data_IF_158241487890
#
_entry.id   IF_158241487890
#
_cell.length_a   1.000
_cell.length_b   1.000
_cell.length_c   1.000
_cell.angle_alpha   90.00
_cell.angle_beta   90.00
_cell.angle_gamma   90.00
#
_symmetry.space_group_name_H-M   'P 1'
#
loop_
_entity.id
_entity.type
_entity.pdbx_description
1 polymer ?
#
# COMPACT_ATOMS: atom_id res chain seq x y z
N UNK A 1 0.15 -44.21 19.05
CA UNK A 1 0.36 -43.88 18.04
C UNK A 1 -0.49 -42.64 18.32
N UNK A 2 0.13 -41.50 18.54
CA UNK A 2 0.00 -39.88 18.57
C UNK A 2 -0.13 -39.14 17.36
N UNK A 3 -1.19 -38.84 16.82
CA UNK A 3 -1.23 -38.11 15.28
C UNK A 3 -1.40 -36.99 15.77
N UNK A 4 -0.44 -36.75 15.33
CA UNK A 4 0.15 -34.87 15.72
C UNK A 4 -0.77 -34.14 14.64
N UNK A 5 -1.51 -33.83 14.58
CA UNK A 5 -2.02 -32.67 14.10
C UNK A 5 -1.38 -31.03 13.53
N UNK A 6 -1.54 -31.59 12.74
CA UNK A 6 -0.58 -30.17 11.65
C UNK A 6 -1.01 -28.98 12.50
N UNK A 7 -0.42 -28.03 12.99
CA UNK A 7 -0.90 -27.08 12.92
C UNK A 7 -1.20 -26.20 11.67
N UNK A 8 -2.67 -25.93 11.48
CA UNK A 8 -2.56 -25.51 10.35
C UNK A 8 -1.81 -23.58 10.55
N UNK A 9 -0.44 -23.79 10.01
CA UNK A 9 -0.28 -22.21 9.93
C UNK A 9 -0.84 -22.00 8.46
N UNK A 10 -1.87 -20.84 8.58
CA UNK A 10 -2.07 -20.16 7.56
C UNK A 10 -1.01 -19.09 7.14
N UNK A 11 -1.77 -20.11 5.13
CA UNK A 11 -0.80 -19.59 3.78
C UNK A 11 -1.27 -18.14 3.81
N UNK A 12 -1.76 -17.59 4.67
CA UNK A 12 -1.83 -16.18 4.88
C UNK A 12 -0.59 -15.12 5.55
N UNK A 13 0.05 -14.89 4.40
CA UNK A 13 0.96 -14.21 4.63
C UNK A 13 0.88 -12.73 5.96
N UNK A 14 1.55 -13.35 7.07
CA UNK A 14 1.59 -12.48 8.48
C UNK A 14 1.35 -10.66 8.01
N UNK A 15 0.89 -10.26 9.08
CA UNK A 15 0.88 -8.62 9.04
C UNK A 15 2.07 -8.27 8.70
N UNK A 16 2.53 -8.58 9.51
CA UNK A 16 4.58 -8.44 9.59
C UNK A 16 5.31 -8.32 8.17
N UNK A 17 4.93 -9.27 7.23
CA UNK A 17 5.80 -9.88 6.16
C UNK A 17 4.95 -8.84 5.18
N UNK A 18 3.79 -9.00 5.44
CA UNK A 18 3.37 -7.69 4.12
C UNK A 18 3.64 -6.32 4.73
N UNK A 19 3.69 -5.94 5.78
CA UNK A 19 3.83 -4.45 6.20
C UNK A 19 5.90 -4.27 6.23
N UNK A 20 6.78 -5.03 5.94
CA UNK A 20 8.12 -5.05 5.75
C UNK A 20 7.95 -5.41 3.81
N UNK A 21 7.16 -5.67 4.17
CA UNK A 21 7.45 -5.62 2.09
C UNK A 21 6.86 -4.38 1.43
N UNK A 22 5.93 -4.05 2.19
CA UNK A 22 5.25 -2.47 2.01
C UNK A 22 6.35 -1.20 2.06
N UNK A 23 7.22 -1.33 3.09
CA UNK A 23 8.19 -0.56 3.49
C UNK A 23 9.33 -1.02 3.01
N UNK A 24 9.20 -1.75 2.00
CA UNK A 24 10.85 -1.90 1.21
C UNK A 24 11.84 -2.72 1.84
N UNK A 25 11.14 -3.78 3.03
CA UNK A 25 12.64 -4.78 3.94
C UNK A 25 12.56 -5.18 4.84
N UNK A 26 13.20 -5.69 5.97
CA UNK A 26 12.96 -6.35 7.30
C UNK A 26 12.67 -5.42 7.75
N UNK A 27 12.13 -4.67 9.19
CA UNK A 27 11.68 -3.54 10.42
C UNK A 27 12.08 -4.48 11.42
N UNK A 28 13.21 -4.37 11.83
CA UNK A 28 13.21 -5.29 13.32
C UNK A 28 12.48 -4.26 14.50
N UNK A 29 11.69 -3.20 14.71
CA UNK A 29 11.13 -2.70 15.48
C UNK A 29 9.80 -3.13 15.83
N UNK A 30 9.02 -3.97 14.31
CA UNK A 30 8.12 -5.19 14.02
C UNK A 30 8.26 -6.31 15.24
N UNK A 31 9.05 -6.32 15.47
CA UNK A 31 9.64 -7.61 16.72
C UNK A 31 8.78 -7.43 18.10
N UNK A 32 8.94 -5.97 18.51
CA UNK A 32 8.34 -5.62 19.87
C UNK A 32 6.83 -6.05 19.80
N UNK A 33 6.26 -5.77 18.50
CA UNK A 33 4.55 -6.02 18.32
C UNK A 33 4.04 -7.52 18.50
N UNK A 34 2.97 -7.28 18.98
CA UNK A 34 1.90 -8.45 18.46
C UNK A 34 1.72 -8.55 16.91
N UNK A 35 1.11 -9.65 16.44
CA UNK A 35 0.66 -9.79 15.25
C UNK A 35 -0.38 -9.04 14.71
N UNK A 36 -1.95 -8.77 16.01
CA UNK A 36 -2.91 -7.86 16.35
C UNK A 36 -2.31 -6.47 15.92
N UNK A 37 -0.97 -5.97 16.66
CA UNK A 37 -0.84 -4.57 16.93
C UNK A 37 0.21 -4.46 15.24
N UNK A 38 0.49 -5.19 14.89
CA UNK A 38 1.11 -5.37 13.29
C UNK A 38 -0.48 -5.05 12.32
N UNK A 39 -1.08 -5.84 12.66
CA UNK A 39 -2.57 -5.93 11.36
C UNK A 39 -3.23 -4.66 11.47
N UNK A 40 -2.97 -3.89 12.93
CA UNK A 40 -3.67 -2.64 13.27
C UNK A 40 -2.42 -1.62 12.07
N UNK A 41 -1.18 -1.95 12.81
CA UNK A 41 -0.37 -0.94 11.59
C UNK A 41 -0.50 -1.06 10.55
N UNK A 42 -0.70 -1.99 10.05
CA UNK A 42 -0.35 -2.23 8.45
C UNK A 42 -2.04 -1.55 8.00
N UNK A 43 -3.41 -1.95 8.30
CA UNK A 43 -4.27 -1.22 8.24
C UNK A 43 -3.94 0.29 7.88
N UNK A 44 -3.39 0.71 9.05
CA UNK A 44 -3.08 2.49 9.27
C UNK A 44 -2.73 2.81 8.05
N UNK A 45 -1.16 2.13 8.00
CA UNK A 45 -0.44 2.62 6.53
C UNK A 45 -1.38 2.52 5.92
N UNK A 46 -1.77 0.96 5.21
CA UNK A 46 -2.73 1.03 3.98
C UNK A 46 -3.50 2.05 3.91
N UNK A 47 -4.60 2.80 4.84
CA UNK A 47 -5.37 3.63 4.79
C UNK A 47 -4.67 5.44 4.67
N UNK A 48 -3.37 5.12 4.87
CA UNK A 48 -2.44 6.48 4.75
C UNK A 48 -1.64 6.60 3.01
N UNK A 49 -1.65 5.52 2.57
CA UNK A 49 -0.98 5.24 1.30
C UNK A 49 -2.06 5.97 0.28
N UNK A 50 -3.44 5.31 0.49
CA UNK A 50 -4.54 5.51 -0.02
C UNK A 50 -5.17 6.63 0.10
N UNK A 51 -4.91 7.47 1.08
CA UNK A 51 -5.07 9.05 1.37
C UNK A 51 -4.43 9.70 0.95
N UNK A 52 -2.71 9.46 0.70
CA UNK A 52 -1.95 9.95 0.12
C UNK A 52 -2.39 9.66 -1.74
N UNK A 53 -2.28 8.85 -2.01
CA UNK A 53 -2.41 8.82 -3.83
C UNK A 53 -3.50 9.43 -4.16
N UNK A 54 -4.51 9.40 -3.16
CA UNK A 54 -5.76 10.56 -3.97
C UNK A 54 -5.82 11.73 -3.50
N UNK A 55 -4.69 12.25 -2.64
CA UNK A 55 -4.33 13.82 -2.47
C UNK A 55 -3.38 13.66 -3.67
N UNK A 56 -2.83 13.50 -3.88
CA UNK A 56 -1.73 12.93 -5.49
C UNK A 56 -2.31 13.25 -6.66
N UNK A 57 -3.04 12.27 -6.67
CA UNK A 57 -4.34 12.23 -8.02
C UNK A 57 -5.29 13.88 -8.16
N UNK A 58 -5.41 14.33 -7.19
CA UNK A 58 -6.28 15.58 -6.94
C UNK A 58 -5.58 16.71 -7.28
N UNK A 59 -4.07 16.94 -6.32
CA UNK A 59 -2.78 17.80 -7.31
C UNK A 59 -2.59 17.74 -9.11
N UNK A 60 -2.50 16.83 -9.41
CA UNK A 60 -2.61 16.66 -10.72
C UNK A 60 -3.75 16.64 -11.33
N UNK A 61 -4.99 16.33 -11.07
CA UNK A 61 -6.05 16.94 -12.03
C UNK A 61 -6.19 18.29 -11.87
N UNK A 62 -6.16 19.35 -10.54
CA UNK A 62 -5.95 20.86 -10.28
C UNK A 62 -4.97 20.76 -11.73
N UNK A 63 -3.54 20.61 -11.67
CA UNK A 63 -2.67 21.11 -12.61
C UNK A 63 -3.07 21.06 -13.91
N UNK A 64 -3.50 19.95 -14.10
CA UNK A 64 -4.29 19.17 -15.77
C UNK A 64 -5.01 19.92 -15.94
N UNK A 65 -6.00 20.21 -14.94
CA UNK A 65 -7.02 20.83 -15.54
C UNK A 65 -7.07 22.16 -15.93
N UNK A 66 -6.14 23.04 -15.88
CA UNK A 66 -5.42 24.47 -16.18
C UNK A 66 -5.35 24.02 -17.88
N UNK A 67 -5.09 22.64 -18.57
CA UNK A 67 -4.61 22.46 -20.02
C UNK A 67 -6.01 22.43 -20.58
N UNK A 68 -5.94 23.49 -21.71
CA UNK A 68 -6.87 22.77 -22.87
C UNK A 68 -7.49 21.04 -22.98
N UNK A 69 -8.42 20.98 -23.08
CA UNK A 69 -9.64 19.38 -22.75
C UNK A 69 -8.45 18.56 -24.17
N UNK A 70 -7.99 19.16 -25.33
CA UNK A 70 -7.48 17.63 -25.58
C UNK A 70 -5.93 17.40 -25.76
N UNK A 71 -5.02 18.32 -24.58
CA UNK A 71 -4.19 17.93 -23.90
C UNK A 71 -3.96 17.23 -22.57
N UNK A 72 -5.24 17.97 -21.75
CA UNK A 72 -4.86 16.98 -20.56
C UNK A 72 -4.31 15.92 -20.69
N UNK A 73 -5.28 14.52 -21.25
CA UNK A 73 -4.58 13.40 -21.14
C UNK A 73 -3.43 12.74 -21.96
N UNK A 74 -2.79 13.33 -22.90
CA UNK A 74 -1.33 13.35 -23.20
C UNK A 74 -0.63 14.02 -22.11
N UNK A 75 -0.72 14.92 -21.28
CA UNK A 75 -0.17 15.41 -20.03
C UNK A 75 0.37 14.79 -19.02
N UNK A 76 -1.30 14.25 -18.94
CA UNK A 76 -0.94 12.89 -17.77
C UNK A 76 -0.35 11.83 -17.82
N UNK A 77 -0.46 11.44 -19.41
CA UNK A 77 0.49 10.25 -19.39
C UNK A 77 2.29 10.77 -19.53
N UNK A 78 2.40 11.49 -19.83
CA UNK A 78 4.09 12.20 -20.09
C UNK A 78 4.31 12.07 -18.78
N UNK A 79 3.31 12.90 -17.50
CA UNK A 79 4.13 13.19 -16.76
C UNK A 79 4.22 12.02 -15.73
N UNK A 80 3.16 11.02 -15.78
CA UNK A 80 2.52 10.10 -14.33
C UNK A 80 2.67 8.81 -14.86
N UNK A 81 2.59 8.26 -16.19
CA UNK A 81 2.35 6.93 -16.68
C UNK A 81 1.32 6.22 -16.39
N UNK A 82 1.15 5.07 -16.44
CA UNK A 82 0.09 4.42 -15.82
C UNK A 82 -0.21 4.44 -14.13
N UNK A 83 0.53 4.99 -13.67
CA UNK A 83 -0.03 5.05 -12.16
C UNK A 83 -1.00 6.51 -11.51
N UNK A 84 -1.50 6.58 -12.21
CA UNK A 84 -2.83 7.65 -12.06
C UNK A 84 -4.23 6.94 -12.50
N UNK A 85 -4.12 6.28 -13.02
CA UNK A 85 -5.55 5.46 -13.62
C UNK A 85 -6.48 6.04 -14.65
#
# INVERSE_FOLDING_TARGET
MIRVIPEDGDESMSARAELEKQLGGPVPALEALSESETADLLALFEQARRSENAAMVEAVDKTVGALPWPLRTAAKKIMFGNKLG
#
